data_IF_880399117598
#
_entry.id   IF_880399117598
#
_cell.length_a   1.000
_cell.length_b   1.000
_cell.length_c   1.000
_cell.angle_alpha   90.00
_cell.angle_beta   90.00
_cell.angle_gamma   90.00
#
_symmetry.space_group_name_H-M   'P 1'
#
loop_
_entity.id
_entity.type
_entity.pdbx_description
1 polymer ?
#
# COMPACT_ATOMS: atom_id res chain seq x y z
N UNK A 1 -29.25 -73.95 38.64
CA UNK A 1 -28.82 -72.26 39.44
C UNK A 1 -27.72 -71.90 39.38
N UNK A 2 -26.97 -72.49 39.82
CA UNK A 2 -24.99 -72.31 40.32
C UNK A 2 -24.14 -72.01 38.54
N UNK A 3 -24.99 -72.66 37.84
CA UNK A 3 -24.18 -72.56 36.48
C UNK A 3 -24.95 -71.47 35.46
N UNK A 4 -25.76 -70.51 35.76
CA UNK A 4 -26.65 -69.44 35.05
C UNK A 4 -25.86 -68.12 35.71
N UNK A 5 -25.58 -68.27 37.17
CA UNK A 5 -25.29 -66.91 38.11
C UNK A 5 -23.60 -66.53 37.46
N UNK A 6 -23.14 -68.08 36.87
CA UNK A 6 -21.52 -67.78 36.73
C UNK A 6 -20.86 -67.22 35.27
N UNK A 7 -22.11 -67.92 34.65
CA UNK A 7 -22.21 -67.25 32.99
C UNK A 7 -22.57 -65.53 33.01
N UNK A 8 -23.93 -64.72 33.04
CA UNK A 8 -24.04 -63.70 33.31
C UNK A 8 -23.00 -62.75 34.54
N UNK A 9 -22.72 -63.64 35.61
CA UNK A 9 -21.13 -62.70 36.35
C UNK A 9 -20.08 -62.56 34.72
N UNK A 10 -19.88 -63.22 34.53
CA UNK A 10 -18.64 -63.30 33.53
C UNK A 10 -18.79 -62.46 32.09
N UNK A 11 -19.87 -62.67 31.45
CA UNK A 11 -20.52 -61.56 30.90
C UNK A 11 -20.35 -59.73 31.30
N UNK A 12 -21.02 -60.13 32.51
CA UNK A 12 -21.13 -58.68 33.09
C UNK A 12 -19.34 -58.10 33.46
N UNK A 13 -18.82 -59.16 33.74
CA UNK A 13 -16.92 -58.80 33.57
C UNK A 13 -16.23 -58.08 32.14
N UNK A 14 -17.20 -59.07 31.25
CA UNK A 14 -16.57 -58.59 30.22
C UNK A 14 -16.75 -57.51 29.58
N UNK A 15 -18.44 -57.59 29.70
CA UNK A 15 -18.71 -55.35 29.60
C UNK A 15 -17.89 -54.41 30.16
N UNK A 16 -17.77 -55.02 31.00
CA UNK A 16 -17.17 -53.88 32.21
C UNK A 16 -15.51 -53.59 31.70
N UNK A 17 -15.15 -54.29 31.07
CA UNK A 17 -13.71 -54.60 30.61
C UNK A 17 -13.52 -53.67 29.43
N UNK A 18 -14.81 -53.78 28.17
CA UNK A 18 -15.18 -53.43 26.81
C UNK A 18 -15.29 -52.01 27.23
N UNK A 19 -16.04 -51.70 27.75
CA UNK A 19 -16.04 -50.20 28.30
C UNK A 19 -15.18 -49.37 29.22
N UNK A 20 -14.37 -50.33 29.81
CA UNK A 20 -12.79 -49.24 29.90
C UNK A 20 -11.80 -49.30 29.19
N UNK A 21 -11.90 -50.30 27.87
CA UNK A 21 -10.77 -49.71 27.01
C UNK A 21 -11.09 -49.14 26.15
N UNK A 22 -12.21 -48.16 25.42
CA UNK A 22 -12.14 -47.01 24.56
C UNK A 22 -12.41 -45.94 25.38
N UNK A 23 -12.22 -45.34 26.58
CA UNK A 23 -11.64 -44.51 26.92
C UNK A 23 -10.32 -44.22 26.70
N UNK A 24 -10.17 -43.28 25.34
CA UNK A 24 -9.32 -42.72 24.49
C UNK A 24 -8.27 -42.12 25.82
N UNK A 25 -7.00 -42.52 25.79
CA UNK A 25 -6.16 -41.93 26.61
C UNK A 25 -5.27 -40.75 26.15
N UNK A 26 -6.14 -39.42 25.95
CA UNK A 26 -6.45 -38.37 25.08
C UNK A 26 -7.42 -37.58 25.95
N UNK A 27 -7.34 -37.53 27.39
CA UNK A 27 -7.52 -36.90 28.40
C UNK A 27 -7.02 -35.35 28.81
N UNK A 28 -5.52 -35.28 28.13
CA UNK A 28 -5.28 -33.95 28.26
C UNK A 28 -6.04 -33.24 27.42
N UNK A 29 -6.88 -32.73 28.15
CA UNK A 29 -7.16 -30.86 27.92
C UNK A 29 -5.89 -30.21 28.10
N UNK A 30 -5.36 -30.00 27.09
CA UNK A 30 -4.20 -29.03 26.65
C UNK A 30 -4.70 -27.84 26.86
N UNK A 31 -5.01 -27.49 28.22
CA UNK A 31 -5.19 -26.37 28.77
C UNK A 31 -3.70 -25.63 28.52
N UNK A 32 -3.98 -24.89 27.08
CA UNK A 32 -3.16 -23.64 27.18
C UNK A 32 -3.28 -22.77 28.19
N UNK A 33 -3.57 -22.60 29.55
CA UNK A 33 -3.36 -21.74 30.16
C UNK A 33 -1.80 -21.06 30.37
N UNK A 34 -1.85 -19.88 29.79
CA UNK A 34 -0.40 -19.22 29.75
C UNK A 34 -0.28 -18.91 28.28
N UNK A 35 -0.75 -19.12 27.66
CA UNK A 35 -0.77 -18.67 25.72
C UNK A 35 -1.44 -16.85 25.90
N UNK A 36 -0.76 -16.04 26.03
CA UNK A 36 -1.15 -14.67 25.58
C UNK A 36 -1.66 -14.71 24.32
N UNK A 37 -3.08 -15.09 23.59
CA UNK A 37 -3.38 -14.33 22.23
C UNK A 37 -3.12 -13.27 22.37
N UNK A 38 -2.69 -12.35 22.11
CA UNK A 38 -2.15 -10.78 22.19
C UNK A 38 -2.09 -10.46 20.28
N UNK A 39 -3.32 -10.89 19.84
CA UNK A 39 -3.35 -10.09 18.56
C UNK A 39 -2.92 -8.46 18.56
N UNK A 40 -1.95 -8.23 18.26
CA UNK A 40 -1.49 -6.53 18.11
C UNK A 40 -2.73 -6.23 17.70
N UNK A 41 -3.84 -5.49 18.12
CA UNK A 41 -4.48 -4.22 16.93
C UNK A 41 -3.14 -3.28 16.70
N UNK A 42 -2.90 -2.71 15.83
CA UNK A 42 -2.60 -1.47 15.75
C UNK A 42 -3.56 -0.69 14.99
N UNK A 43 -3.55 0.16 16.01
CA UNK A 43 -4.70 1.54 16.05
C UNK A 43 -3.97 2.43 15.90
N UNK A 44 -3.96 3.49 14.79
CA UNK A 44 -3.46 4.33 14.47
C UNK A 44 -4.00 5.89 14.26
N UNK A 45 -3.61 6.45 15.38
CA UNK A 45 -4.56 7.91 15.77
C UNK A 45 -3.98 8.95 15.25
N UNK A 46 -4.42 10.06 14.64
CA UNK A 46 -4.57 10.92 14.13
C UNK A 46 -5.03 12.79 14.46
N UNK A 47 -4.08 13.02 14.95
CA UNK A 47 -4.68 14.96 15.23
C UNK A 47 -3.68 15.68 14.25
N UNK A 48 -4.65 16.87 14.47
CA UNK A 48 -3.97 18.57 14.02
C UNK A 48 -3.97 19.29 14.70
N UNK A 49 -3.28 20.12 14.45
CA UNK A 49 -3.45 21.78 14.59
C UNK A 49 -2.54 22.68 13.85
N UNK A 50 -3.51 23.72 13.47
CA UNK A 50 -3.27 24.51 12.37
C UNK A 50 -3.53 25.84 12.45
N UNK A 51 -2.36 26.67 11.56
CA UNK A 51 -2.44 27.99 12.03
C UNK A 51 -2.37 28.98 10.37
N UNK A 52 -3.52 29.45 10.02
CA UNK A 52 -3.28 30.20 9.40
C UNK A 52 -2.75 31.78 9.48
N UNK A 53 -2.26 32.56 8.35
CA UNK A 53 -1.50 33.34 8.71
C UNK A 53 -1.29 33.99 10.17
N UNK A 54 -0.69 33.18 11.15
CA UNK A 54 -0.47 33.03 12.17
C UNK A 54 -1.46 32.95 13.20
N UNK A 55 -2.46 32.59 12.81
CA UNK A 55 -4.31 32.26 13.86
C UNK A 55 -4.42 30.78 13.49
N UNK A 56 -4.94 30.59 14.81
CA UNK A 56 -5.14 29.46 14.82
C UNK A 56 -6.36 28.86 13.61
N UNK A 57 -6.59 27.90 13.58
CA UNK A 57 -7.88 27.57 12.44
C UNK A 57 -8.42 26.64 13.16
N UNK A 58 -9.64 26.80 13.76
CA UNK A 58 -10.30 25.69 13.88
C UNK A 58 -10.91 24.62 13.23
N UNK A 59 -11.52 25.01 11.57
CA UNK A 59 -11.89 24.16 11.21
C UNK A 59 -11.12 22.73 10.21
N UNK A 60 -9.08 23.26 10.84
CA UNK A 60 -8.39 22.14 10.16
C UNK A 60 -7.86 21.84 11.73
N UNK A 61 -8.20 22.21 12.28
CA UNK A 61 -7.61 21.70 13.86
C UNK A 61 -8.36 20.83 14.28
N UNK A 62 -8.34 19.53 14.63
CA UNK A 62 -8.61 18.57 15.59
C UNK A 62 -7.94 17.20 16.26
N UNK A 63 -8.95 17.19 17.81
CA UNK A 63 -7.90 16.27 18.59
C UNK A 63 -7.75 14.83 18.54
N UNK A 64 -7.25 14.06 18.94
CA UNK A 64 -6.74 12.63 18.30
C UNK A 64 -7.83 11.86 18.19
N UNK A 65 -8.14 11.07 16.78
CA UNK A 65 -9.19 10.30 16.71
C UNK A 65 -8.61 9.28 15.85
N UNK A 66 -9.20 7.88 16.04
CA UNK A 66 -8.75 6.80 15.41
C UNK A 66 -9.18 6.33 14.34
N UNK A 67 -10.65 7.21 13.95
CA UNK A 67 -11.21 6.99 13.19
C UNK A 67 -11.42 8.04 12.28
N UNK A 68 -10.97 8.28 11.04
CA UNK A 68 -11.36 9.39 10.48
C UNK A 68 -12.43 9.72 9.81
N UNK A 69 -13.25 8.34 9.44
CA UNK A 69 -14.63 8.31 9.02
C UNK A 69 -15.91 8.66 9.59
N UNK A 70 -16.15 9.07 10.69
CA UNK A 70 -16.74 9.55 12.19
C UNK A 70 -18.15 10.54 11.08
N UNK A 71 -17.60 11.23 10.64
CA UNK A 71 -18.26 12.28 10.49
C UNK A 71 -18.45 13.43 11.72
N UNK A 72 -17.59 13.73 12.00
CA UNK A 72 -17.37 14.38 13.58
C UNK A 72 -16.23 15.57 12.99
N UNK A 73 -15.57 15.16 12.38
CA UNK A 73 -14.56 16.09 11.84
C UNK A 73 -15.40 17.82 11.88
N UNK A 74 -14.07 19.09 12.27
CA UNK A 74 -14.57 20.17 12.30
C UNK A 74 -14.55 21.03 10.93
N UNK A 75 -13.96 20.30 9.91
CA UNK A 75 -14.16 21.23 8.62
C UNK A 75 -15.23 22.03 8.26
N UNK A 76 -15.23 22.93 7.98
CA UNK A 76 -16.64 23.42 6.98
C UNK A 76 -16.37 23.81 5.18
N UNK A 77 -17.60 24.12 4.81
CA UNK A 77 -17.67 24.29 3.46
C UNK A 77 -17.84 25.70 3.26
N UNK A 78 -17.77 26.33 1.61
CA UNK A 78 -17.86 27.31 1.26
C UNK A 78 -18.57 28.23 1.87
N UNK A 79 -20.05 27.52 2.68
CA UNK A 79 -20.87 28.56 2.85
C UNK A 79 -20.84 28.48 4.55
N UNK A 80 -20.05 27.74 5.16
CA UNK A 80 -19.63 27.72 6.71
C UNK A 80 -20.18 26.51 7.25
N UNK A 81 -20.80 25.87 6.51
CA UNK A 81 -21.55 24.65 7.00
C UNK A 81 -20.54 23.77 7.78
N UNK A 82 -21.08 22.78 8.81
CA UNK A 82 -19.73 21.69 9.43
C UNK A 82 -20.24 20.43 8.05
N UNK A 83 -19.19 20.08 7.68
CA UNK A 83 -18.87 19.01 6.45
C UNK A 83 -18.92 17.44 7.14
N UNK A 84 -18.21 17.67 8.34
CA UNK A 84 -18.16 16.42 9.28
C UNK A 84 -16.73 15.67 9.47
N UNK A 85 -15.98 16.13 7.69
CA UNK A 85 -14.49 16.10 7.28
C UNK A 85 -13.09 16.19 8.50
N UNK A 86 -12.26 15.49 8.01
CA UNK A 86 -11.18 15.83 8.91
C UNK A 86 -9.73 15.87 7.51
N UNK A 87 -9.96 17.83 7.45
CA UNK A 87 -8.85 18.19 6.58
C UNK A 87 -7.97 18.75 7.11
N UNK A 88 -6.39 18.63 6.88
CA UNK A 88 -5.33 19.18 7.02
C UNK A 88 -5.46 20.52 6.83
N UNK A 89 -5.75 21.00 5.44
CA UNK A 89 -6.02 22.47 4.92
C UNK A 89 -7.10 22.67 4.55
N UNK A 90 -8.00 23.41 4.81
CA UNK A 90 -8.99 23.86 4.25
C UNK A 90 -9.66 25.68 3.63
N UNK A 91 -9.01 26.18 2.52
CA UNK A 91 -8.83 27.36 2.44
C UNK A 91 -9.88 27.79 0.67
N UNK A 92 -10.96 28.74 1.27
CA UNK A 92 -11.68 29.11 0.17
C UNK A 92 -11.26 30.22 -0.80
N UNK A 93 -9.99 31.51 0.15
CA UNK A 93 -9.96 32.73 -0.12
C UNK A 93 -8.61 32.75 0.36
N UNK A 94 -7.05 32.13 -0.78
CA UNK A 94 -5.81 32.40 -0.83
C UNK A 94 -5.83 33.85 -1.40
N UNK A 95 -4.82 35.08 -0.51
CA UNK A 95 -3.79 35.35 -1.22
C UNK A 95 -2.70 35.69 -1.07
N UNK A 96 -1.91 36.38 -2.01
CA UNK A 96 -0.66 36.44 -3.05
C UNK A 96 0.16 36.80 -1.30
N UNK A 97 0.97 36.13 -0.93
CA UNK A 97 1.78 35.93 0.35
C UNK A 97 1.05 35.37 1.67
N UNK A 98 -0.06 34.80 1.70
CA UNK A 98 -0.62 33.97 2.91
C UNK A 98 0.25 32.66 2.76
N UNK A 99 0.11 32.28 4.15
CA UNK A 99 0.84 30.67 4.54
C UNK A 99 0.18 30.14 5.59
N UNK A 100 0.57 29.40 6.28
CA UNK A 100 -0.02 28.48 7.07
C UNK A 100 0.45 27.36 7.47
N UNK A 101 0.90 26.75 8.65
CA UNK A 101 1.09 25.45 9.02
C UNK A 101 0.71 24.63 10.06
N UNK A 102 1.12 23.53 10.33
CA UNK A 102 0.40 22.46 10.66
C UNK A 102 1.19 21.94 11.52
N UNK A 103 1.24 21.07 12.77
CA UNK A 103 1.71 19.91 13.37
C UNK A 103 0.78 18.94 13.37
N UNK A 104 0.75 18.21 12.79
CA UNK A 104 0.24 16.50 12.46
C UNK A 104 0.90 15.23 13.26
N UNK A 105 0.33 14.91 14.41
CA UNK A 105 0.91 13.93 15.38
C UNK A 105 -0.23 12.53 15.28
N UNK A 106 1.12 11.67 15.04
CA UNK A 106 0.69 10.07 15.12
C UNK A 106 1.24 9.38 16.35
N UNK A 107 0.22 8.97 16.27
CA UNK A 107 -0.24 7.83 17.53
C UNK A 107 -0.15 6.31 17.29
N UNK A 108 0.98 5.51 17.54
CA UNK A 108 0.60 4.54 17.41
C UNK A 108 0.64 3.42 19.05
N UNK A 109 -0.72 3.17 19.26
CA UNK A 109 -1.11 3.07 20.41
C UNK A 109 0.08 1.76 21.14
N UNK A 110 -0.60 0.40 20.96
CA UNK A 110 0.57 -0.37 21.81
C UNK A 110 1.40 -0.94 21.31
N UNK A 111 1.85 -0.81 20.20
CA UNK A 111 3.01 -2.29 19.64
C UNK A 111 3.85 -0.67 18.58
N UNK A 112 5.32 -1.60 18.54
CA UNK A 112 5.84 -0.86 17.70
C UNK A 112 5.56 -0.92 16.23
N UNK A 113 5.61 0.09 15.44
CA UNK A 113 5.39 -0.01 14.25
C UNK A 113 6.23 0.62 12.47
N UNK A 114 5.89 0.08 11.89
CA UNK A 114 6.54 0.97 10.81
C UNK A 114 5.42 2.03 10.16
N UNK A 115 5.67 3.18 9.82
CA UNK A 115 4.56 4.01 9.26
C UNK A 115 4.83 4.83 7.77
N UNK A 116 4.11 4.63 6.67
CA UNK A 116 4.08 5.46 5.82
C UNK A 116 3.05 6.66 5.40
N UNK A 117 3.48 7.50 4.79
CA UNK A 117 2.56 8.74 4.22
C UNK A 117 2.06 8.87 2.76
N UNK A 118 1.21 9.17 2.30
CA UNK A 118 1.26 9.08 1.09
C UNK A 118 0.58 10.45 0.59
N UNK A 119 0.69 11.49 -0.36
CA UNK A 119 0.16 12.90 -0.59
C UNK A 119 -0.25 12.27 -2.31
N UNK A 120 -1.57 12.25 -2.68
CA UNK A 120 -2.34 12.42 -4.05
C UNK A 120 -2.89 13.72 -4.23
N UNK A 121 -2.89 14.18 -5.26
CA UNK A 121 -3.56 15.36 -5.66
C UNK A 121 -5.10 14.93 -6.54
N UNK A 122 -6.38 14.83 -6.29
CA UNK A 122 -7.26 14.28 -6.56
C UNK A 122 -8.05 15.53 -7.46
N UNK A 123 -7.79 16.61 -7.75
CA UNK A 123 -8.48 17.82 -8.29
C UNK A 123 -7.64 18.64 -8.58
N UNK A 124 -7.41 19.48 -9.57
CA UNK A 124 -6.48 20.26 -10.20
C UNK A 124 -7.76 21.51 -11.36
N UNK A 125 -8.09 21.80 -10.95
CA UNK A 125 -9.63 22.38 -11.94
C UNK A 125 -9.69 23.65 -11.72
N UNK A 126 -9.76 24.70 -13.16
CA UNK A 126 -9.97 26.21 -13.28
C UNK A 126 -11.91 26.05 -13.07
N UNK A 127 -12.13 26.64 -12.62
CA UNK A 127 -13.30 27.18 -12.28
C UNK A 127 -14.25 27.98 -13.21
N UNK A 128 -13.33 28.72 -14.19
CA UNK A 128 -13.88 29.86 -14.78
C UNK A 128 -12.91 31.11 -14.26
N UNK A 129 -12.73 31.87 -15.48
CA UNK A 129 -12.18 32.42 -16.13
C UNK A 129 -12.87 34.55 -15.81
N UNK A 130 -11.72 34.91 -14.49
CA UNK A 130 -12.20 36.04 -14.20
C UNK A 130 -11.99 36.99 -15.00
N UNK A 131 -12.11 38.70 -14.67
CA UNK A 131 -11.36 39.41 -15.21
C UNK A 131 -10.97 40.54 -14.69
N UNK A 132 -9.35 39.47 -13.95
CA UNK A 132 -7.87 40.05 -14.31
C UNK A 132 -7.75 38.67 -15.24
N UNK A 133 -7.91 37.86 -14.50
CA UNK A 133 -7.22 35.99 -14.87
C UNK A 133 -7.50 36.11 -16.80
N UNK A 134 -8.71 36.19 -17.19
CA UNK A 134 -8.63 35.58 -18.46
C UNK A 134 -7.62 36.64 -19.26
N UNK A 135 -6.92 38.14 -18.95
CA UNK A 135 -5.89 38.59 -19.57
C UNK A 135 -4.31 37.63 -19.84
N UNK A 136 -4.23 37.11 -18.79
CA UNK A 136 -3.34 36.19 -18.80
C UNK A 136 -3.23 34.51 -19.19
N UNK A 137 -4.53 33.69 -18.61
CA UNK A 137 -4.68 32.69 -19.09
C UNK A 137 -6.16 32.66 -19.74
N UNK A 138 -6.15 31.66 -20.55
CA UNK A 138 -7.29 31.43 -21.49
C UNK A 138 -7.58 29.71 -21.59
N UNK A 139 -7.14 29.11 -20.37
CA UNK A 139 -7.57 27.77 -20.13
C UNK A 139 -8.67 27.93 -19.21
N UNK A 140 -9.57 26.65 -18.96
CA UNK A 140 -10.89 26.38 -18.42
C UNK A 140 -10.82 24.71 -18.08
N UNK A 141 -11.58 24.56 -17.17
CA UNK A 141 -12.48 23.29 -17.10
C UNK A 141 -11.42 22.13 -15.95
N UNK A 142 -11.77 21.22 -16.12
CA UNK A 142 -10.93 19.86 -15.60
C UNK A 142 -9.51 19.61 -15.97
N UNK A 143 -9.23 19.75 -14.74
CA UNK A 143 -7.56 19.66 -14.95
C UNK A 143 -6.56 20.80 -15.11
N UNK A 144 -7.34 21.80 -15.79
CA UNK A 144 -6.39 23.16 -15.91
C UNK A 144 -6.33 24.40 -14.78
N UNK A 145 -6.32 23.89 -14.10
CA UNK A 145 -5.81 24.70 -12.57
C UNK A 145 -4.52 24.71 -12.34
N UNK A 146 -3.97 26.06 -12.50
CA UNK A 146 -2.52 26.57 -12.01
C UNK A 146 -2.09 26.89 -10.40
N UNK A 147 -3.10 26.72 -9.78
CA UNK A 147 -2.69 26.94 -8.49
C UNK A 147 -2.00 25.99 -7.55
N UNK A 148 -1.86 25.20 -7.68
CA UNK A 148 -0.77 24.19 -7.25
C UNK A 148 0.58 24.46 -7.96
N UNK A 149 0.65 24.68 -9.06
CA UNK A 149 1.91 25.34 -9.20
C UNK A 149 2.77 26.65 -8.41
N UNK A 150 1.62 26.98 -7.79
CA UNK A 150 2.49 28.26 -6.91
C UNK A 150 1.90 27.96 -5.23
N UNK A 151 1.35 27.29 -4.77
CA UNK A 151 1.53 26.32 -3.12
C UNK A 151 2.77 26.16 -3.12
N UNK A 152 3.15 26.52 -2.39
CA UNK A 152 4.95 25.54 -1.88
C UNK A 152 4.38 24.57 -0.41
N UNK A 153 4.91 24.02 -0.73
CA UNK A 153 4.97 23.41 0.90
C UNK A 153 6.04 22.44 1.69
N UNK A 154 6.42 22.71 2.50
CA UNK A 154 7.17 21.98 3.62
C UNK A 154 7.21 21.35 4.44
N UNK A 155 7.58 19.42 4.65
CA UNK A 155 7.65 18.94 5.92
C UNK A 155 8.55 18.86 6.26
N UNK A 156 8.76 18.70 8.09
CA UNK A 156 9.46 18.10 8.57
C UNK A 156 9.47 16.99 9.40
N UNK A 157 10.28 16.32 10.10
CA UNK A 157 10.21 15.58 11.66
C UNK A 157 9.98 16.73 12.70
N UNK A 158 9.37 17.12 13.70
CA UNK A 158 8.82 18.05 14.57
C UNK A 158 9.04 17.77 15.61
N UNK A 159 9.39 18.79 16.68
CA UNK A 159 9.75 18.18 17.85
C UNK A 159 8.41 18.17 19.04
N UNK A 160 7.39 19.06 17.92
CA UNK A 160 5.89 18.96 18.75
C UNK A 160 5.75 20.42 18.84
N UNK A 161 6.51 21.51 18.45
CA UNK A 161 6.35 22.89 18.98
C UNK A 161 6.12 23.53 17.44
N UNK A 162 5.79 23.09 15.72
CA UNK A 162 5.67 23.14 15.07
C UNK A 162 6.33 24.52 14.19
N UNK A 163 7.98 24.80 14.87
CA UNK A 163 8.67 25.57 14.22
C UNK A 163 9.68 24.89 13.33
N UNK A 164 10.04 24.95 12.26
CA UNK A 164 11.01 24.73 11.75
C UNK A 164 12.94 25.45 12.11
N UNK A 165 13.19 23.82 13.25
CA UNK A 165 14.76 24.45 13.55
C UNK A 165 15.73 24.07 12.64
N UNK A 166 16.70 24.37 13.05
CA UNK A 166 18.38 24.20 12.45
C UNK A 166 18.43 22.73 12.87
N UNK A 167 18.35 22.02 13.39
CA UNK A 167 18.42 20.33 13.66
C UNK A 167 17.43 19.56 12.78
N UNK A 168 16.40 20.11 12.60
CA UNK A 168 15.32 19.42 12.00
C UNK A 168 14.95 19.68 10.44
N UNK A 169 15.95 20.91 10.12
CA UNK A 169 15.56 21.11 8.64
C UNK A 169 16.40 19.60 7.79
N UNK A 170 17.41 19.11 8.36
CA UNK A 170 18.02 18.01 7.82
C UNK A 170 16.45 16.91 7.07
N UNK A 171 15.42 17.10 8.21
CA UNK A 171 14.70 15.81 7.78
C UNK A 171 13.31 16.82 6.44
N UNK A 172 13.64 17.86 6.42
CA UNK A 172 13.00 18.45 5.59
C UNK A 172 12.93 17.72 4.19
N UNK A 173 11.48 17.87 3.68
CA UNK A 173 10.99 17.10 2.52
C UNK A 173 10.09 18.18 1.71
N UNK A 174 9.88 17.75 0.58
CA UNK A 174 9.11 18.78 -0.78
C UNK A 174 9.67 20.25 -0.57
N UNK A 175 10.45 20.25 0.33
CA UNK A 175 10.96 21.85 0.46
C UNK A 175 11.45 22.66 -0.94
N UNK A 176 10.94 23.75 -1.54
CA UNK A 176 10.58 24.48 -2.31
C UNK A 176 10.55 23.63 -3.86
N UNK A 177 9.60 23.25 -3.51
CA UNK A 177 9.04 22.35 -4.28
C UNK A 177 7.58 23.18 -4.44
N UNK A 178 6.69 23.09 -6.12
CA UNK A 178 4.88 23.36 -6.14
C UNK A 178 4.42 22.39 -5.76
N UNK A 179 2.94 22.25 -4.94
CA UNK A 179 2.65 21.22 -4.55
C UNK A 179 1.96 20.28 -6.02
N UNK A 180 2.02 20.91 -7.36
CA UNK A 180 1.88 19.67 -8.24
C UNK A 180 3.59 18.59 -8.45
N UNK A 181 4.29 18.66 -7.29
CA UNK A 181 5.24 17.84 -7.86
C UNK A 181 5.33 16.84 -6.35
N UNK A 182 4.52 17.24 -5.60
CA UNK A 182 3.98 16.22 -4.61
C UNK A 182 2.10 15.40 -4.84
N UNK A 183 2.16 15.26 -6.12
CA UNK A 183 1.32 14.20 -6.59
C UNK A 183 2.08 13.10 -6.09
N UNK A 184 0.94 11.71 -6.13
CA UNK A 184 1.93 10.65 -5.92
C UNK A 184 3.05 10.68 -5.12
N UNK A 185 3.17 11.10 -4.38
CA UNK A 185 4.12 11.59 -2.94
C UNK A 185 4.09 10.63 -2.09
N UNK A 186 5.38 9.03 -2.22
CA UNK A 186 5.36 8.54 -0.78
C UNK A 186 6.71 8.79 0.37
N UNK A 187 6.01 8.91 1.32
CA UNK A 187 7.03 9.41 2.54
C UNK A 187 7.38 8.39 3.41
N UNK A 188 8.41 7.95 3.78
CA UNK A 188 8.91 7.33 4.87
C UNK A 188 9.20 7.73 6.19
N UNK A 189 7.99 7.45 6.87
CA UNK A 189 7.89 7.92 8.31
C UNK A 189 9.08 7.20 8.98
N UNK A 190 8.68 5.87 8.90
CA UNK A 190 9.95 5.10 9.17
C UNK A 190 9.81 3.37 8.82
N UNK A 191 10.93 3.22 8.27
CA UNK A 191 10.46 1.73 7.52
C UNK A 191 12.04 0.62 8.38
N UNK A 192 12.24 -0.64 7.28
CA UNK A 192 13.33 -1.54 7.78
C UNK A 192 14.27 -1.50 7.56
N UNK A 193 14.58 -0.14 6.55
CA UNK A 193 15.62 0.48 5.80
C UNK A 193 16.09 1.38 6.79
N UNK A 194 15.83 1.97 7.57
CA UNK A 194 16.32 3.20 8.16
C UNK A 194 16.48 4.15 7.95
N UNK A 195 15.70 4.91 6.58
CA UNK A 195 15.71 5.82 6.03
C UNK A 195 14.67 7.14 5.82
N UNK A 196 13.51 6.06 7.57
CA UNK A 196 12.91 7.39 7.43
C UNK A 196 13.03 8.58 7.80
N UNK A 197 12.15 9.23 7.72
CA UNK A 197 12.19 10.86 8.54
C UNK A 197 12.39 10.81 10.03
N UNK A 198 11.67 9.60 10.73
CA UNK A 198 12.02 9.64 12.48
C UNK A 198 12.94 8.59 12.62
N UNK A 199 13.80 8.38 11.69
CA UNK A 199 14.61 7.36 11.81
C UNK A 199 16.04 7.75 11.97
N UNK A 200 16.66 8.90 12.89
CA UNK A 200 17.65 9.69 12.44
C UNK A 200 18.85 8.99 12.83
N UNK A 201 19.79 9.22 11.87
CA UNK A 201 21.57 8.68 12.03
C UNK A 201 21.28 7.20 11.89
N UNK A 202 20.76 6.89 10.73
CA UNK A 202 20.23 5.44 9.98
C UNK A 202 20.02 4.31 10.95
N UNK A 203 19.21 5.12 12.08
CA UNK A 203 18.27 3.78 12.83
C UNK A 203 17.71 3.00 12.08
N UNK A 204 17.50 1.40 12.65
CA UNK A 204 16.42 1.30 11.81
C UNK A 204 15.04 0.42 12.79
N UNK A 205 15.00 1.24 13.70
CA UNK A 205 14.24 1.27 14.93
C UNK A 205 12.96 1.46 14.21
N UNK A 206 11.41 0.95 14.49
CA UNK A 206 10.30 1.61 14.23
C UNK A 206 9.75 2.88 15.21
N UNK A 207 8.68 3.21 15.16
CA UNK A 207 7.96 3.86 15.90
C UNK A 207 7.61 3.24 17.09
N UNK A 208 7.63 3.71 18.03
CA UNK A 208 7.57 2.96 19.40
C UNK A 208 6.15 2.88 19.83
N UNK A 209 5.62 1.77 20.06
CA UNK A 209 4.15 1.96 20.74
C UNK A 209 4.04 3.24 21.57
N UNK A 210 3.27 3.57 22.03
CA UNK A 210 2.64 4.58 22.86
C UNK A 210 3.39 6.10 23.48
N UNK A 211 3.81 6.35 21.94
CA UNK A 211 4.70 7.64 22.09
C UNK A 211 3.85 8.21 20.71
N UNK A 212 3.96 9.56 20.97
CA UNK A 212 3.49 10.70 19.88
C UNK A 212 4.63 10.84 18.81
N UNK A 213 4.84 11.25 17.78
CA UNK A 213 5.60 11.86 16.62
C UNK A 213 5.07 12.72 16.04
N UNK A 214 5.74 14.01 15.44
CA UNK A 214 5.30 14.64 15.39
C UNK A 214 5.64 15.17 13.77
N UNK A 215 5.19 15.46 12.74
CA UNK A 215 5.24 15.96 11.51
C UNK A 215 5.02 17.59 11.31
N UNK A 216 5.80 18.41 11.16
CA UNK A 216 5.29 19.62 11.22
C UNK A 216 5.35 20.01 9.35
N UNK A 217 4.21 20.94 9.14
CA UNK A 217 4.22 21.21 7.98
C UNK A 217 3.50 22.46 8.06
N UNK A 218 4.40 23.57 6.88
CA UNK A 218 3.80 24.79 6.58
C UNK A 218 3.84 24.88 5.02
N UNK A 219 3.40 25.80 4.54
CA UNK A 219 3.07 26.21 2.73
C UNK A 219 2.58 27.63 3.35
N UNK A 220 3.09 27.75 1.66
CA UNK A 220 3.32 29.15 1.35
C UNK A 220 2.27 29.82 0.22
N UNK A 221 1.30 30.50 -0.28
CA UNK A 221 0.47 30.81 -1.54
C UNK A 221 1.81 32.11 -1.94
N UNK A 222 3.25 31.70 -2.93
CA UNK A 222 3.94 32.16 -3.34
C UNK A 222 5.63 31.72 -3.36
N UNK A 223 6.69 32.37 -3.57
CA UNK A 223 7.93 31.96 -3.05
C UNK A 223 8.03 31.42 -1.59
N UNK A 224 8.07 30.18 -1.27
CA UNK A 224 8.96 29.74 0.27
C UNK A 224 10.40 29.00 0.40
N UNK A 225 11.15 29.85 1.23
CA UNK A 225 11.86 29.98 1.76
C UNK A 225 12.51 29.78 3.16
N UNK A 226 13.36 28.33 3.14
CA UNK A 226 13.83 27.99 4.54
C UNK A 226 14.13 29.13 5.23
N UNK A 227 14.46 29.66 6.51
CA UNK A 227 15.27 30.70 7.53
C UNK A 227 14.92 29.92 9.12
N UNK A 228 15.49 28.35 9.11
CA UNK A 228 15.12 27.86 10.22
C UNK A 228 15.80 28.30 11.74
N UNK A 229 14.92 28.65 12.68
CA UNK A 229 14.69 29.03 13.73
C UNK A 229 15.85 28.50 14.65
N UNK A 230 16.53 29.03 15.79
CA UNK A 230 17.47 28.42 16.24
C UNK A 230 16.95 27.32 17.65
N UNK A 231 17.36 26.31 17.78
CA UNK A 231 16.57 25.19 18.50
C UNK A 231 16.00 25.38 19.67
N UNK A 232 15.11 25.35 20.31
CA UNK A 232 14.71 25.32 21.16
C UNK A 232 12.73 24.94 21.45
N UNK A 233 11.99 25.14 22.15
CA UNK A 233 10.46 25.93 22.05
C UNK A 233 10.08 27.24 21.04
N UNK A 234 10.10 26.73 20.17
CA UNK A 234 9.96 27.52 19.77
C UNK A 234 7.84 28.22 19.52
N UNK A 235 7.55 29.45 18.66
CA UNK A 235 6.05 29.60 18.77
C UNK A 235 5.66 29.73 17.87
N UNK A 236 5.29 29.35 16.30
CA UNK A 236 5.22 29.67 15.16
C UNK A 236 4.71 31.13 15.05
N UNK A 237 3.76 31.35 15.54
CA UNK A 237 2.81 32.53 15.58
C UNK A 237 4.23 33.39 15.68
N UNK A 238 4.88 33.71 16.29
CA UNK A 238 6.28 34.65 15.98
C UNK A 238 7.28 34.60 14.82
N UNK A 239 7.93 33.10 15.25
CA UNK A 239 8.67 32.61 13.97
C UNK A 239 8.48 31.21 13.59
N UNK A 240 8.45 30.62 12.71
CA UNK A 240 7.80 29.41 12.33
C UNK A 240 9.07 28.83 11.11
N UNK A 241 10.07 29.66 11.08
CA UNK A 241 11.47 28.69 10.49
C UNK A 241 11.15 29.19 9.06
N UNK A 242 10.55 29.95 8.70
CA UNK A 242 10.37 29.86 7.08
C UNK A 242 9.76 31.26 6.28
N UNK A 243 10.21 31.75 5.11
CA UNK A 243 9.59 32.81 4.42
C UNK A 243 8.64 32.76 3.35
N UNK A 244 8.02 33.57 3.13
CA UNK A 244 6.79 33.44 2.23
C UNK A 244 6.76 34.78 1.42
N UNK A 245 7.03 34.28 -0.28
CA UNK A 245 6.95 35.74 -0.79
C UNK A 245 6.06 35.75 -2.01
N UNK A 246 5.09 36.47 -1.40
CA UNK A 246 3.71 36.48 -2.78
C UNK A 246 4.24 37.16 -3.81
N UNK A 247 4.94 38.05 -3.76
CA UNK A 247 5.34 39.29 -4.57
C UNK A 247 5.40 38.93 -6.40
N UNK A 248 6.00 37.52 -6.60
CA UNK A 248 5.75 36.98 -7.90
C UNK A 248 4.70 36.25 -8.51
N UNK A 249 3.43 36.34 -7.51
CA UNK A 249 2.42 35.67 -7.91
C UNK A 249 1.27 36.96 -8.97
N UNK A 250 0.96 36.16 -9.97
CA UNK A 250 0.19 36.77 -10.88
C UNK A 250 -1.47 36.43 -10.96
N UNK A 251 -2.26 37.06 -11.67
CA UNK A 251 -3.58 36.76 -11.84
C UNK A 251 -4.46 35.12 -12.27
N UNK A 252 -3.41 34.32 -12.72
CA UNK A 252 -3.32 33.36 -13.44
C UNK A 252 -4.20 32.15 -12.50
N UNK A 253 -4.25 32.37 -11.25
CA UNK A 253 -4.62 30.84 -10.51
C UNK A 253 -6.00 31.35 -9.88
N UNK A 254 -6.53 32.16 -10.71
CA UNK A 254 -7.68 32.82 -9.38
C UNK A 254 -8.83 31.94 -10.16
N UNK A 255 -10.07 31.66 -9.14
CA UNK A 255 -11.00 30.77 -9.79
C UNK A 255 -10.78 29.15 -9.40
N UNK A 256 -9.11 28.78 -9.22
CA UNK A 256 -8.98 27.88 -9.50
C UNK A 256 -8.87 26.69 -8.12
N UNK A 257 -8.87 25.32 -8.13
CA UNK A 257 -9.54 24.67 -7.17
C UNK A 257 -8.26 23.25 -7.03
N UNK A 258 -7.90 23.27 -6.08
CA UNK A 258 -6.52 22.23 -5.77
C UNK A 258 -7.22 21.03 -4.44
N UNK A 259 -7.61 20.12 -4.70
CA UNK A 259 -7.80 19.18 -3.70
C UNK A 259 -6.93 17.90 -3.89
N UNK A 260 -6.76 16.86 -2.98
CA UNK A 260 -5.03 16.33 -2.01
C UNK A 260 -5.74 15.27 -1.17
N UNK A 261 -5.58 14.35 -1.48
CA UNK A 261 -5.74 13.24 -0.38
C UNK A 261 -4.10 12.79 0.66
N UNK A 262 -4.43 12.73 1.97
CA UNK A 262 -3.04 12.54 2.59
C UNK A 262 -3.23 11.52 3.57
N UNK A 263 -2.71 10.32 3.51
CA UNK A 263 -3.01 9.31 3.62
C UNK A 263 -2.27 8.76 4.60
N UNK A 264 -2.13 7.99 5.77
CA UNK A 264 -1.28 7.20 6.46
C UNK A 264 -1.50 6.12 7.17
N UNK A 265 -0.22 5.16 6.24
CA UNK A 265 -0.37 3.39 7.18
C UNK A 265 0.35 3.15 8.14
N UNK A 266 0.15 2.44 8.93
CA UNK A 266 1.07 1.87 9.91
C UNK A 266 1.31 0.37 9.65
N UNK A 267 1.90 -0.28 10.18
CA UNK A 267 2.21 -1.58 9.94
C UNK A 267 2.83 -2.26 11.05
N UNK A 268 2.36 -3.52 11.96
CA UNK A 268 3.22 -3.68 13.16
C UNK A 268 4.06 -4.30 12.67
N UNK A 269 5.75 -4.06 13.94
CA UNK A 269 7.10 -4.21 13.28
C UNK A 269 7.14 -5.88 13.81
N UNK A 270 6.52 -6.57 14.89
CA UNK A 270 6.96 -7.91 15.03
C UNK A 270 6.40 -8.66 14.15
N UNK A 271 5.29 -8.72 13.39
CA UNK A 271 4.86 -9.44 12.18
C UNK A 271 5.36 -8.98 10.58
N UNK A 272 5.82 -7.83 10.66
CA UNK A 272 6.61 -7.47 9.67
C UNK A 272 8.03 -6.43 9.53
N UNK A 273 8.83 -7.73 10.18
CA UNK A 273 10.33 -6.90 10.09
C UNK A 273 11.11 -6.47 9.15
N UNK A 274 10.58 -6.77 8.14
CA UNK A 274 11.11 -6.28 6.77
C UNK A 274 10.63 -6.07 5.86
N UNK A 275 9.34 -4.79 6.52
CA UNK A 275 8.16 -3.93 5.76
C UNK A 275 9.05 -2.75 5.54
N UNK A 276 9.10 -2.09 3.83
CA UNK A 276 9.16 -1.09 3.38
C UNK A 276 7.95 -0.16 2.78
N UNK A 277 8.30 1.27 3.17
CA UNK A 277 7.12 2.49 2.51
C UNK A 277 7.08 2.19 0.90
N UNK A 278 6.64 2.55 0.41
CA UNK A 278 6.70 2.82 -1.79
C UNK A 278 6.19 1.09 -2.45
N UNK A 279 5.82 0.34 -1.65
CA UNK A 279 5.52 -0.83 -2.10
C UNK A 279 4.99 -0.89 -3.52
N UNK A 280 4.61 0.17 -3.79
CA UNK A 280 3.22 0.41 -4.82
C UNK A 280 3.36 0.53 -6.51
N UNK A 281 4.80 0.21 -6.82
CA UNK A 281 5.04 0.01 -8.15
C UNK A 281 6.17 -0.92 -7.93
N UNK A 282 6.20 -1.93 -9.06
CA UNK A 282 7.75 -2.75 -9.00
C UNK A 282 8.67 -2.03 -10.18
N UNK A 283 8.28 -0.59 -10.30
CA UNK A 283 9.59 0.25 -11.44
C UNK A 283 10.53 0.06 -10.54
N UNK A 284 9.61 1.41 -9.42
CA UNK A 284 11.01 1.69 -8.43
C UNK A 284 11.81 0.98 -7.76
N UNK A 285 12.03 -0.29 -8.21
CA UNK A 285 13.05 -0.93 -7.33
C UNK A 285 14.24 -1.00 -8.40
N UNK A 286 15.37 -0.58 -7.67
CA UNK A 286 16.97 -0.92 -8.02
C UNK A 286 17.44 -2.31 -8.52
N UNK A 287 16.79 -3.24 -7.56
CA UNK A 287 16.88 -4.97 -7.98
C UNK A 287 15.56 -5.50 -7.12
N UNK A 288 15.23 -6.52 -7.96
CA UNK A 288 14.21 -7.27 -7.03
C UNK A 288 14.25 -8.39 -8.26
N UNK A 289 13.92 -9.81 -7.25
CA UNK A 289 13.28 -10.89 -7.90
C UNK A 289 12.01 -11.37 -7.89
N UNK A 290 11.49 -11.64 -9.43
CA UNK A 290 9.93 -11.35 -9.79
C UNK A 290 9.70 -12.91 -11.07
N UNK A 291 8.00 -13.37 -10.06
CA UNK A 291 7.66 -14.32 -11.13
C UNK A 291 6.73 -14.15 -11.97
N UNK A 292 6.65 -13.99 -12.44
CA UNK A 292 5.34 -13.92 -13.84
C UNK A 292 4.36 -14.80 -13.93
N UNK A 293 3.16 -14.90 -13.30
CA UNK A 293 2.66 -15.90 -12.95
C UNK A 293 1.13 -16.11 -13.43
N UNK A 294 0.69 -16.74 -14.93
CA UNK A 294 0.16 -16.40 -16.13
C UNK A 294 -1.05 -17.68 -16.37
N UNK A 295 -2.58 -17.09 -15.82
CA UNK A 295 -3.13 -18.10 -16.80
C UNK A 295 -3.28 -18.65 -18.20
N UNK A 296 -3.58 -19.50 -18.54
CA UNK A 296 -3.50 -20.32 -19.61
C UNK A 296 -4.83 -21.14 -19.75
N UNK A 297 -5.60 -21.42 -18.67
CA UNK A 297 -6.76 -22.22 -19.03
C UNK A 297 -8.13 -21.87 -19.84
N UNK A 298 -8.52 -23.30 -20.01
CA UNK A 298 -9.33 -22.98 -21.43
C UNK A 298 -10.71 -21.59 -20.82
N UNK A 299 -10.64 -21.15 -20.41
CA UNK A 299 -11.52 -19.67 -20.42
C UNK A 299 -11.10 -18.75 -21.22
N UNK A 300 -9.25 -18.91 -21.74
CA UNK A 300 -8.93 -18.06 -22.26
C UNK A 300 -8.53 -18.40 -23.65
N UNK A 301 -9.36 -17.44 -24.55
CA UNK A 301 -9.14 -18.30 -26.18
C UNK A 301 -7.97 -17.82 -26.83
N UNK A 302 -7.91 -18.27 -28.10
CA UNK A 302 -6.26 -18.31 -28.23
C UNK A 302 -6.17 -16.21 -29.09
N UNK A 303 -7.01 -15.57 -29.11
CA UNK A 303 -6.67 -14.01 -29.48
C UNK A 303 -6.67 -13.25 -27.75
N UNK A 304 -7.19 -13.51 -26.91
CA UNK A 304 -6.99 -13.03 -25.77
C UNK A 304 -5.55 -13.60 -25.06
N UNK A 305 -5.05 -14.60 -24.93
CA UNK A 305 -3.96 -15.22 -25.15
C UNK A 305 -2.77 -14.56 -25.74
N UNK A 306 -3.21 -14.28 -27.27
CA UNK A 306 -2.03 -13.31 -28.11
C UNK A 306 -2.12 -12.03 -27.28
N UNK A 307 -3.19 -11.55 -26.67
CA UNK A 307 -3.19 -10.13 -26.27
C UNK A 307 -2.45 -10.03 -24.98
N UNK A 308 -2.77 -11.19 -24.14
CA UNK A 308 -1.78 -11.26 -22.66
C UNK A 308 -0.46 -11.22 -23.07
N UNK A 309 0.01 -12.24 -23.93
CA UNK A 309 1.45 -12.10 -24.60
C UNK A 309 1.78 -10.74 -24.93
N UNK A 310 0.91 -9.93 -25.63
CA UNK A 310 1.35 -8.61 -25.60
C UNK A 310 1.93 -7.77 -25.07
N UNK A 311 1.06 -7.81 -23.84
CA UNK A 311 0.90 -7.08 -22.55
C UNK A 311 2.08 -7.07 -21.71
N UNK A 312 2.28 -8.74 -21.57
CA UNK A 312 3.11 -9.31 -20.84
C UNK A 312 4.41 -9.27 -21.23
N UNK A 313 4.77 -8.94 -22.51
CA UNK A 313 5.75 -8.49 -23.31
C UNK A 313 6.19 -7.13 -23.39
N UNK A 314 5.29 -6.46 -23.23
CA UNK A 314 5.36 -5.01 -22.77
C UNK A 314 5.89 -4.67 -21.32
N UNK A 315 5.32 -5.18 -20.63
CA UNK A 315 5.68 -5.33 -19.22
C UNK A 315 7.45 -6.28 -19.07
N UNK A 316 7.70 -6.67 -19.54
CA UNK A 316 8.88 -7.45 -19.47
C UNK A 316 10.25 -6.52 -20.22
N UNK A 317 9.70 -5.48 -21.31
CA UNK A 317 10.52 -4.46 -21.54
C UNK A 317 10.51 -3.17 -21.06
N UNK A 318 8.95 -2.57 -19.97
CA UNK A 318 9.30 -1.62 -19.34
C UNK A 318 10.21 -1.68 -17.51
N UNK A 319 9.83 -3.00 -17.50
CA UNK A 319 10.56 -3.62 -16.33
C UNK A 319 12.48 -3.85 -16.28
N UNK A 320 12.34 -3.81 -17.47
CA UNK A 320 14.01 -4.34 -18.61
C UNK A 320 15.17 -4.92 -17.58
N UNK A 321 15.06 -6.35 -17.43
CA UNK A 321 15.79 -6.89 -16.49
C UNK A 321 17.12 -7.28 -16.73
N UNK A 322 17.46 -7.09 -16.09
CA UNK A 322 19.41 -7.30 -16.28
C UNK A 322 20.05 -7.72 -15.25
N UNK A 323 21.57 -7.83 -15.40
CA UNK A 323 22.53 -8.66 -14.48
C UNK A 323 22.30 -8.00 -12.98
N UNK A 324 22.10 -6.47 -13.17
CA UNK A 324 22.80 -5.70 -11.63
C UNK A 324 21.21 -4.90 -11.66
N UNK A 325 20.08 -5.50 -11.73
CA UNK A 325 18.73 -4.95 -11.57
C UNK A 325 17.71 -5.84 -10.87
N UNK A 326 16.90 -5.91 -12.11
CA UNK A 326 15.41 -6.71 -11.73
C UNK A 326 16.05 -8.42 -12.60
N UNK A 327 15.75 -9.80 -11.86
CA UNK A 327 16.18 -11.20 -12.51
C UNK A 327 14.21 -11.38 -12.56
N UNK A 328 13.78 -11.39 -13.75
CA UNK A 328 12.33 -12.29 -13.85
C UNK A 328 12.25 -13.97 -14.53
N UNK A 329 11.48 -14.36 -13.23
CA UNK A 329 10.93 -15.81 -14.06
C UNK A 329 9.60 -15.76 -14.04
N UNK A 330 9.19 -16.76 -14.76
CA UNK A 330 7.49 -17.31 -15.84
C UNK A 330 7.16 -18.47 -14.91
N UNK A 331 5.99 -18.77 -14.90
CA UNK A 331 5.17 -19.77 -14.40
C UNK A 331 4.00 -19.67 -14.95
N UNK A 332 3.36 -20.67 -15.58
CA UNK A 332 2.15 -20.67 -16.21
C UNK A 332 1.35 -22.05 -15.89
N UNK A 333 -0.43 -21.43 -15.69
CA UNK A 333 -1.16 -22.13 -15.09
C UNK A 333 -1.99 -22.89 -16.15
N UNK A 334 -2.67 -24.05 -15.76
CA UNK A 334 -4.17 -24.27 -16.12
C UNK A 334 -4.28 -25.61 -15.65
N UNK A 335 -4.81 -26.79 -15.66
CA UNK A 335 -4.81 -27.98 -15.34
C UNK A 335 -3.79 -28.11 -14.31
N UNK A 336 -2.57 -27.94 -14.63
CA UNK A 336 -1.06 -28.11 -14.33
C UNK A 336 -0.66 -26.88 -14.47
N UNK A 337 0.46 -26.23 -13.51
CA UNK A 337 1.44 -25.32 -13.59
C UNK A 337 2.63 -25.91 -14.27
N UNK A 338 3.53 -25.36 -14.62
CA UNK A 338 4.78 -25.57 -15.67
C UNK A 338 5.76 -23.94 -15.20
N UNK A 339 6.99 -24.26 -14.54
CA UNK A 339 8.00 -22.94 -14.94
C UNK A 339 8.93 -23.01 -15.98
N UNK A 340 7.96 -21.90 -16.76
CA UNK A 340 8.52 -21.84 -18.01
C UNK A 340 10.19 -21.07 -18.34
N UNK A 341 10.06 -20.47 -17.23
CA UNK A 341 11.77 -19.61 -17.21
C UNK A 341 12.15 -19.63 -16.09
N UNK A 342 13.43 -19.71 -15.43
CA UNK A 342 13.76 -20.12 -14.25
C UNK A 342 14.37 -18.15 -13.78
N UNK A 343 14.43 -17.78 -12.78
CA UNK A 343 14.89 -16.17 -12.87
C UNK A 343 16.16 -16.37 -13.87
N UNK A 344 15.55 -14.94 -14.75
CA UNK A 344 17.13 -14.87 -15.48
C UNK A 344 17.26 -13.04 -15.64
N UNK A 345 18.32 -12.76 -16.05
CA UNK A 345 18.48 -11.26 -16.02
C UNK A 345 18.13 -11.08 -17.69
N UNK A 346 17.82 -11.67 -18.50
CA UNK A 346 17.63 -11.64 -20.01
C UNK A 346 15.97 -11.57 -20.29
N UNK A 347 15.50 -10.03 -20.92
CA UNK A 347 14.33 -9.63 -20.91
C UNK A 347 13.77 -10.58 -23.05
N UNK A 348 15.35 -10.97 -23.45
CA UNK A 348 15.19 -12.12 -24.68
C UNK A 348 14.42 -13.69 -24.31
N UNK A 349 15.38 -13.69 -23.17
CA UNK A 349 14.87 -15.52 -22.66
C UNK A 349 13.01 -14.99 -22.07
N UNK A 350 12.94 -14.35 -21.49
CA UNK A 350 11.57 -13.91 -20.62
C UNK A 350 10.23 -13.74 -21.88
N UNK A 351 10.75 -12.94 -22.96
CA UNK A 351 9.61 -12.86 -24.32
C UNK A 351 9.71 -13.76 -24.81
N UNK A 352 10.95 -14.55 -24.99
CA UNK A 352 10.82 -15.78 -25.65
C UNK A 352 9.78 -16.86 -24.40
N UNK A 353 10.01 -17.28 -23.66
CA UNK A 353 9.15 -17.75 -22.37
C UNK A 353 7.52 -17.91 -22.93
N UNK A 354 7.26 -16.10 -22.73
CA UNK A 354 5.76 -16.04 -23.17
C UNK A 354 5.47 -15.85 -24.00
N UNK A 355 6.41 -16.25 -25.51
CA UNK A 355 5.52 -16.25 -26.88
C UNK A 355 5.42 -17.54 -26.97
N UNK A 356 6.24 -18.87 -26.02
CA UNK A 356 6.02 -19.93 -26.13
C UNK A 356 4.72 -20.72 -25.74
N UNK A 357 3.91 -20.25 -24.97
CA UNK A 357 2.84 -20.08 -24.22
C UNK A 357 1.53 -20.22 -25.01
N UNK A 358 0.93 -21.48 -25.45
CA UNK A 358 -0.24 -21.82 -25.59
C UNK A 358 -0.93 -22.14 -24.89
N UNK A 359 -2.19 -21.98 -25.15
CA UNK A 359 -3.59 -22.04 -25.16
C UNK A 359 -4.30 -23.37 -25.18
N UNK A 360 -4.75 -24.00 -23.84
CA UNK A 360 -5.48 -25.29 -24.16
C UNK A 360 -7.06 -25.14 -24.00
N UNK A 361 -7.53 -25.67 -24.90
CA UNK A 361 -9.14 -26.08 -24.86
C UNK A 361 -9.53 -26.97 -24.15
N UNK A 362 -10.73 -26.23 -22.67
CA UNK A 362 -11.38 -27.51 -21.95
C UNK A 362 -10.14 -27.57 -21.12
N UNK A 363 -9.20 -26.79 -20.33
CA UNK A 363 -8.52 -27.31 -19.10
C UNK A 363 -9.20 -26.33 -18.32
N UNK A 364 -8.40 -26.71 -17.08
CA UNK A 364 -9.23 -25.99 -15.50
C UNK A 364 -8.33 -25.40 -15.35
N UNK A 365 -8.27 -24.49 -13.96
CA UNK A 365 -8.09 -23.11 -13.17
C UNK A 365 -7.17 -23.76 -11.96
N UNK A 366 -5.42 -24.00 -11.76
CA UNK A 366 -4.86 -24.67 -10.67
C UNK A 366 -3.74 -23.65 -9.96
N UNK A 367 -4.16 -22.20 -10.10
CA UNK A 367 -4.24 -21.09 -9.38
C UNK A 367 -3.03 -21.78 -8.40
N UNK A 368 -2.79 -22.31 -7.27
CA UNK A 368 -2.51 -22.22 -6.21
C UNK A 368 -0.87 -23.20 -6.78
N UNK A 369 -0.56 -23.96 -7.61
CA UNK A 369 0.15 -24.97 -8.13
C UNK A 369 1.19 -23.63 -8.92
N UNK A 370 0.45 -22.84 -9.65
CA UNK A 370 1.05 -21.03 -10.45
C UNK A 370 1.65 -20.65 -9.27
N UNK A 371 1.47 -20.20 -8.15
CA UNK A 371 1.94 -19.67 -7.05
C UNK A 371 3.15 -20.38 -6.50
N UNK A 372 2.72 -21.62 -6.36
CA UNK A 372 3.97 -22.75 -5.62
C UNK A 372 5.10 -22.87 -6.68
N UNK A 373 4.97 -22.78 -7.72
CA UNK A 373 6.53 -22.56 -8.47
C UNK A 373 6.54 -21.51 -8.33
N UNK A 374 6.35 -20.58 -8.50
CA UNK A 374 6.92 -19.45 -8.46
C UNK A 374 7.52 -18.74 -7.39
N UNK A 375 6.65 -19.10 -6.25
CA UNK A 375 7.40 -19.00 -4.72
C UNK A 375 8.61 -20.45 -4.41
N UNK A 376 8.80 -21.10 -5.12
CA UNK A 376 9.80 -22.30 -5.26
C UNK A 376 11.01 -22.20 -5.90
N UNK A 377 10.89 -21.16 -7.25
CA UNK A 377 11.43 -20.23 -7.69
C UNK A 377 12.51 -19.04 -7.01
N UNK A 378 11.42 -18.23 -6.80
CA UNK A 378 11.66 -17.26 -5.69
C UNK A 378 13.08 -18.03 -4.40
N UNK A 379 12.34 -19.13 -3.98
CA UNK A 379 13.61 -19.60 -3.02
C UNK A 379 14.82 -20.71 -2.79
N UNK A 380 14.58 -20.79 -4.45
CA UNK A 380 15.71 -21.41 -4.97
C UNK A 380 17.42 -20.83 -4.94
N UNK A 381 18.17 -21.19 -5.61
CA UNK A 381 19.24 -21.45 -5.43
C UNK A 381 19.75 -20.12 -6.51
N UNK A 382 18.73 -19.48 -7.10
CA UNK A 382 19.18 -18.48 -8.27
C UNK A 382 18.38 -17.33 -7.48
N UNK A 383 17.79 -17.25 -6.91
CA UNK A 383 17.15 -16.34 -5.65
C UNK A 383 18.11 -15.68 -4.88
N UNK A 384 18.55 -14.29 -4.99
CA UNK A 384 19.04 -13.34 -4.08
C UNK A 384 18.94 -13.22 -2.47
N UNK A 385 19.02 -12.13 -1.92
CA UNK A 385 18.66 -12.11 -0.83
C UNK A 385 17.91 -10.92 -0.52
N UNK A 386 17.02 -11.58 -0.24
CA UNK A 386 15.30 -10.86 0.44
C UNK A 386 15.77 -9.46 1.22
N UNK A 387 16.33 -9.10 1.67
CA UNK A 387 17.35 -8.24 2.62
C UNK A 387 17.16 -7.14 1.81
N UNK A 388 18.44 -7.42 0.63
CA UNK A 388 18.61 -6.85 -0.33
C UNK A 388 17.97 -6.79 -1.77
N UNK A 389 17.18 -7.76 -2.38
CA UNK A 389 16.82 -7.62 -3.74
C UNK A 389 15.73 -8.40 -3.18
N UNK A 390 14.31 -7.35 -2.93
CA UNK A 390 12.53 -7.92 -2.94
C UNK A 390 12.27 -8.88 -3.66
N UNK A 391 11.11 -9.60 -3.32
CA UNK A 391 11.12 -10.98 -3.78
C UNK A 391 9.33 -10.33 -4.28
N UNK A 392 9.24 -10.81 -5.55
CA UNK A 392 7.43 -10.24 -6.19
C UNK A 392 6.73 -11.27 -7.29
N UNK A 393 5.94 -11.39 -6.69
CA UNK A 393 4.67 -12.37 -7.89
C UNK A 393 3.96 -11.50 -8.22
N UNK A 394 3.86 -11.50 -10.18
CA UNK A 394 2.68 -10.79 -10.40
C UNK A 394 1.57 -11.81 -11.37
N UNK A 395 0.35 -12.60 -10.91
CA UNK A 395 -0.66 -12.82 -11.09
C UNK A 395 -1.19 -12.42 -12.46
N UNK A 396 -1.31 -12.91 -12.93
CA UNK A 396 -2.74 -12.75 -14.31
C UNK A 396 -3.04 -14.17 -14.48
N UNK A 397 -4.60 -13.06 -13.93
CA UNK A 397 -5.61 -14.42 -14.26
C UNK A 397 -6.92 -13.81 -14.87
N UNK A 398 -8.08 -14.53 -15.84
CA UNK A 398 -8.98 -14.07 -16.03
C UNK A 398 -10.21 -15.24 -15.46
N UNK A 399 -10.32 -16.14 -14.34
CA UNK A 399 -11.10 -17.22 -14.07
C UNK A 399 -10.67 -17.53 -12.22
N UNK A 400 -11.80 -18.27 -11.95
CA UNK A 400 -12.19 -18.71 -10.29
C UNK A 400 -10.85 -19.54 -10.19
N UNK A 401 -10.15 -20.53 -9.25
CA UNK A 401 -9.39 -21.25 -9.19
C UNK A 401 -10.29 -22.55 -9.04
N UNK A 402 -10.41 -23.28 -9.92
CA UNK A 402 -11.38 -24.39 -9.69
C UNK A 402 -10.34 -25.77 -9.59
N UNK A 403 -9.22 -25.84 -9.36
CA UNK A 403 -8.00 -27.08 -9.41
C UNK A 403 -7.16 -25.98 -7.86
N UNK A 404 -6.88 -27.18 -7.57
CA UNK A 404 -6.84 -28.66 -7.13
C UNK A 404 -7.77 -28.91 -6.56
N UNK A 405 -8.58 -30.29 -6.24
CA UNK A 405 -9.46 -30.89 -5.88
C UNK A 405 -11.19 -30.92 -7.00
N UNK A 406 -10.69 -30.21 -7.90
CA UNK A 406 -11.69 -30.15 -9.30
C UNK A 406 -13.27 -29.35 -8.51
N UNK A 407 -12.90 -28.65 -7.90
CA UNK A 407 -14.40 -27.60 -7.76
C UNK A 407 -13.74 -26.12 -7.34
N UNK A 408 -14.42 -25.24 -7.29
CA UNK A 408 -14.30 -23.67 -7.40
C UNK A 408 -13.84 -23.72 -5.28
N UNK A 409 -14.30 -24.24 -5.14
CA UNK A 409 -14.35 -24.34 -3.15
C UNK A 409 -12.91 -24.70 -2.57
N UNK A 410 -13.05 -25.57 -3.31
CA UNK A 410 -11.20 -26.66 -3.26
C UNK A 410 -10.08 -25.80 -3.94
N UNK A 411 -9.84 -25.39 -4.98
CA UNK A 411 -9.45 -24.27 -5.62
C UNK A 411 -8.92 -23.29 -5.15
N UNK A 412 -10.13 -22.38 -4.61
CA UNK A 412 -9.91 -21.52 -4.08
C UNK A 412 -9.41 -21.43 -2.46
N UNK A 413 -10.00 -22.32 -1.55
CA UNK A 413 -8.82 -22.57 -0.57
C UNK A 413 -7.71 -22.90 -0.46
N UNK A 414 -7.16 -24.27 -1.81
CA UNK A 414 -5.84 -23.84 -2.07
C UNK A 414 -4.84 -23.06 -2.44
N UNK A 415 -5.50 -22.19 -3.69
CA UNK A 415 -4.87 -21.00 -3.76
C UNK A 415 -4.60 -19.91 -2.67
N UNK A 416 -5.41 -19.83 -2.03
CA UNK A 416 -5.62 -18.69 -0.50
C UNK A 416 -4.42 -19.14 0.53
N UNK A 417 -4.09 -21.09 0.67
CA UNK A 417 -3.11 -21.32 1.61
C UNK A 417 -1.87 -21.07 0.54
N UNK A 418 -1.59 -21.10 -0.58
CA UNK A 418 -0.21 -20.78 -1.65
C UNK A 418 0.47 -19.50 -1.43
N UNK A 419 -0.82 -18.60 -1.58
CA UNK A 419 -0.90 -16.86 -1.41
C UNK A 419 -0.36 -17.15 -0.18
N UNK A 420 -0.86 -16.79 1.09
CA UNK A 420 -0.55 -16.71 2.45
C UNK A 420 1.01 -17.65 2.67
N UNK A 421 1.03 -18.94 1.71
CA UNK A 421 2.44 -18.98 2.46
C UNK A 421 3.73 -18.05 1.48
N UNK A 422 3.23 -17.38 0.19
CA UNK A 422 3.98 -16.68 -0.20
C UNK A 422 4.20 -15.55 0.30
N UNK A 423 3.32 -15.11 1.35
CA UNK A 423 3.18 -13.73 2.27
C UNK A 423 3.63 -13.78 3.56
N UNK A 424 4.16 -14.91 4.28
CA UNK A 424 4.75 -15.88 5.01
C UNK A 424 6.65 -15.68 4.75
N UNK A 425 6.84 -15.66 3.58
CA UNK A 425 7.54 -15.87 3.04
C UNK A 425 8.38 -14.31 2.64
N UNK A 426 7.60 -13.48 2.92
CA UNK A 426 8.14 -11.87 2.45
C UNK A 426 8.06 -11.94 1.32
N UNK A 427 7.45 -12.58 0.06
CA UNK A 427 7.38 -12.74 -1.55
C UNK A 427 5.79 -11.21 -1.37
N UNK A 428 5.73 -10.47 -2.00
CA UNK A 428 4.73 -9.54 -2.51
C UNK A 428 3.81 -10.40 -3.71
N UNK A 429 2.71 -10.18 -3.63
CA UNK A 429 1.80 -10.79 -4.64
C UNK A 429 0.93 -9.64 -4.69
N UNK A 430 1.41 -8.97 -6.52
CA UNK A 430 0.40 -8.48 -7.28
C UNK A 430 -1.03 -9.41 -7.80
N UNK A 431 -2.10 -9.11 -8.27
CA UNK A 431 -3.09 -9.89 -8.76
C UNK A 431 -3.32 -8.47 -10.07
N UNK A 432 -4.01 -8.99 -11.34
CA UNK A 432 -4.53 -8.40 -12.03
C UNK A 432 -6.07 -9.64 -12.96
N UNK A 433 -6.80 -9.18 -12.28
CA UNK A 433 -8.01 -9.90 -12.76
C UNK A 433 -8.08 -9.20 -14.19
N UNK A 434 -8.76 -10.35 -14.74
CA UNK A 434 -8.81 -9.97 -16.10
C UNK A 434 -10.53 -10.66 -16.58
N UNK A 435 -11.55 -9.33 -16.79
CA UNK A 435 -12.79 -9.61 -17.08
C UNK A 435 -13.63 -10.32 -16.58
N UNK A 436 -13.02 -10.41 -14.73
CA UNK A 436 -13.87 -11.22 -13.65
C UNK A 436 -14.66 -11.23 -13.00
N UNK A 437 -15.83 -11.92 -13.09
CA UNK A 437 -17.02 -11.43 -12.30
C UNK A 437 -16.90 -11.01 -10.38
N UNK A 438 -17.62 -9.84 -10.67
CA UNK A 438 -17.40 -9.49 -8.85
C UNK A 438 -17.01 -10.14 -7.85
N UNK A 439 -17.71 -11.36 -7.70
CA UNK A 439 -17.20 -11.88 -6.37
C UNK A 439 -16.05 -12.83 -6.59
N UNK A 440 -15.01 -13.31 -7.64
CA UNK A 440 -14.18 -13.62 -8.10
C UNK A 440 -13.29 -12.50 -7.95
N UNK A 441 -13.22 -11.57 -7.94
CA UNK A 441 -12.72 -10.23 -8.12
C UNK A 441 -12.14 -10.10 -6.73
N UNK A 442 -13.52 -9.61 -6.05
CA UNK A 442 -13.20 -9.65 -4.22
C UNK A 442 -12.21 -10.34 -3.70
N UNK A 443 -12.69 -12.06 -4.01
CA UNK A 443 -11.34 -12.95 -3.85
C UNK A 443 -10.35 -12.63 -4.12
N UNK A 444 -10.34 -12.85 -4.82
CA UNK A 444 -8.34 -12.20 -5.83
C UNK A 444 -7.73 -10.64 -4.78
N UNK A 445 -8.92 -9.57 -4.49
CA UNK A 445 -8.26 -8.74 -4.21
C UNK A 445 -8.00 -8.99 -2.36
N UNK A 446 -8.86 -10.11 -2.15
CA UNK A 446 -9.02 -10.00 -0.46
C UNK A 446 -7.98 -11.22 -0.07
N UNK A 447 -7.89 -12.57 -1.09
CA UNK A 447 -7.60 -13.91 -0.43
C UNK A 447 -6.45 -14.60 -1.38
N UNK A 448 -5.79 -13.39 -1.91
CA UNK A 448 -4.72 -13.90 -3.34
C UNK A 448 -3.53 -12.54 -3.15
N UNK A 449 -4.02 -11.14 -3.57
CA UNK A 449 -3.29 -10.21 -3.00
C UNK A 449 -2.88 -9.76 -1.80
N UNK A 450 -1.58 -9.52 -1.81
CA UNK A 450 -1.17 -8.96 -0.36
C UNK A 450 -1.81 -8.41 0.10
N UNK A 451 -2.11 -6.74 -0.50
CA UNK A 451 -3.26 -6.01 0.47
C UNK A 451 -4.23 -6.23 -0.93
N UNK A 452 -4.97 -5.32 -0.27
CA UNK A 452 -6.45 -4.91 -1.17
C UNK A 452 -5.65 -3.79 -2.29
N UNK A 453 -4.81 -3.10 -2.12
CA UNK A 453 -4.17 -2.00 -3.28
C UNK A 453 -3.55 -2.85 -4.43
N UNK A 454 -3.09 -4.11 -3.72
CA UNK A 454 -1.99 -4.90 -5.13
C UNK A 454 -3.12 -5.39 -5.64
N UNK A 455 -4.12 -5.42 -5.81
CA UNK A 455 -5.12 -5.81 -6.93
C UNK A 455 -5.73 -4.91 -7.88
N UNK A 456 -5.75 -5.44 -9.16
CA UNK A 456 -5.85 -4.56 -10.39
C UNK A 456 -6.90 -5.39 -11.27
N UNK A 457 -8.19 -4.21 -11.51
CA UNK A 457 -9.46 -4.83 -12.18
C UNK A 457 -8.93 -4.17 -13.53
N UNK A 458 -8.59 -5.34 -14.77
CA UNK A 458 -8.50 -5.02 -16.10
C UNK A 458 -9.94 -5.34 -16.67
N UNK A 459 -10.72 -4.85 -17.58
CA UNK A 459 -11.82 -5.02 -17.92
C UNK A 459 -11.84 -5.52 -19.00
N UNK A 460 -10.85 -5.93 -19.66
CA UNK A 460 -10.94 -6.79 -20.88
C UNK A 460 -9.03 -6.50 -20.95
N UNK A 461 -8.59 -7.68 -21.83
CA UNK A 461 -7.64 -7.84 -22.10
C UNK A 461 -6.59 -7.01 -22.46
N UNK A 462 -7.50 -5.60 -23.36
CA UNK A 462 -6.83 -4.24 -23.91
C UNK A 462 -6.30 -3.52 -22.83
N UNK A 463 -6.91 -3.46 -21.60
CA UNK A 463 -6.77 -2.55 -20.57
C UNK A 463 -5.07 -3.20 -20.04
N UNK A 464 -5.09 -4.23 -20.22
CA UNK A 464 -3.74 -4.99 -19.33
C UNK A 464 -2.50 -4.24 -19.67
N UNK A 465 -2.41 -3.79 -21.25
CA UNK A 465 -1.01 -2.89 -21.61
C UNK A 465 -0.68 -1.71 -20.32
N UNK A 466 -1.99 -1.29 -19.77
CA UNK A 466 -2.02 0.40 -19.38
C UNK A 466 -1.50 0.08 -17.81
N UNK A 467 -2.14 -1.03 -16.80
CA UNK A 467 -2.55 -1.57 -15.63
C UNK A 467 -0.67 -2.27 -15.55
N UNK A 468 -0.64 -2.91 -16.29
CA UNK A 468 1.28 -3.40 -16.36
C UNK A 468 2.28 -3.02 -16.87
N UNK A 469 1.73 -1.46 -17.25
CA UNK A 469 2.77 -0.86 -17.61
C UNK A 469 2.86 0.04 -16.32
N UNK A 470 1.64 0.27 -15.46
CA UNK A 470 1.66 1.38 -14.39
C UNK A 470 2.43 0.43 -12.87
N UNK A 471 2.12 -0.70 -12.98
CA UNK A 471 2.87 -1.74 -12.40
C UNK A 471 3.90 -1.58 -12.11
N UNK A 472 4.86 -1.68 -13.47
CA UNK A 472 6.23 -1.48 -14.27
C UNK A 472 6.69 0.13 -14.07
N UNK A 473 5.86 0.94 -13.72
CA UNK A 473 6.51 2.38 -13.58
C UNK A 473 6.76 2.84 -12.44
N UNK A 474 7.47 4.03 -12.09
CA UNK A 474 8.13 4.86 -11.14
C UNK A 474 7.03 6.16 -11.28
N UNK A 475 5.96 6.28 -12.17
CA UNK A 475 5.29 7.49 -12.56
C UNK A 475 4.02 7.08 -11.83
#
# INVERSE_FOLDING_TARGET
>A
MRKLIISTSILLAVIAIVAGVTTAFYNDVETSSGNTLSAGAIDLGIDNTSYYNGVLNPGTSWQLTYELDDLLGPAIDIEGDETGEYLFFNFFDLKPGDWGEDTISIHVKDNDAWACMSIDLTKNDDNGLTEPESKVDQTIGLGNGELQNYIQFVWWADDGDNVLETDEAPSAFVSDQPLSEADDLDVILADSTGNGIFQPGSNSDPLAGNTPYYIGKAWCFGELTLNPAPEGNGDPTINDGIDCDGSGLGNNTQTDTVEGDISFTAVQERHSPGFRCGGGNIGCLDEADMMLVIDRSGSISNTELDTLQAAATGFVTAVAPSTAGVHMGQSSFSTTATLDQVLTDSAAAMTAAIANLDSFTRLRTNLSHGIDLAKAELESVRDRDDNTVPDFIVVLTDGAPNEPGGTEAAGKAAATASANAADLAGIKIFVVGINVEATNATYLQTDIASTPADYFNATDFAALSAILTDIASCD
#
